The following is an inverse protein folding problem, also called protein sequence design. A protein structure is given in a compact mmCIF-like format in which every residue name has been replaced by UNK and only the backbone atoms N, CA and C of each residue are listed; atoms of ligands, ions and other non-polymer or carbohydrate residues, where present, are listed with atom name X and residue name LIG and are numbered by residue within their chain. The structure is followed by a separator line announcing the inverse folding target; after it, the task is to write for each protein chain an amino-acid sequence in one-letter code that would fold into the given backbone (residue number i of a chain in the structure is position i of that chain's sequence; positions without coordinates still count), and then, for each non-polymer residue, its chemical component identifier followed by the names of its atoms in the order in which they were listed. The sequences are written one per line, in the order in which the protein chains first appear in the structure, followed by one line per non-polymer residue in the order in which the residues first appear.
data_IF_723749831448
#
_entry.id   IF_723749831448
#
_cell.length_a   1.000
_cell.length_b   1.000
_cell.length_c   1.000
_cell.angle_alpha   90.00
_cell.angle_beta   90.00
_cell.angle_gamma   90.00
#
_symmetry.space_group_name_H-M   'P 1'
#
loop_
_entity.id
_entity.type
_entity.pdbx_description
1 polymer ?
#
# COMPACT_ATOMS: atom_id res chain seq x y z
N UNK A 1 16.45 -3.81 -19.67
CA UNK A 1 16.64 -2.68 -18.26
C UNK A 1 16.12 -3.73 -17.72
N UNK A 2 16.99 -3.63 -16.17
CA UNK A 2 16.38 -4.84 -14.95
C UNK A 2 14.77 -4.19 -14.87
N UNK A 3 14.30 -5.12 -14.38
CA UNK A 3 13.12 -4.81 -13.23
C UNK A 3 13.22 -4.22 -11.82
N UNK A 4 12.49 -3.45 -11.52
CA UNK A 4 12.57 -2.82 -10.19
C UNK A 4 12.40 -4.06 -9.35
N UNK A 5 13.23 -4.05 -8.50
CA UNK A 5 13.31 -4.98 -7.29
C UNK A 5 12.73 -4.64 -6.35
N UNK A 6 10.91 -5.29 -6.20
CA UNK A 6 9.95 -5.37 -5.09
C UNK A 6 10.29 -6.30 -3.98
N UNK A 7 10.03 -5.85 -2.55
CA UNK A 7 10.47 -6.89 -1.75
C UNK A 7 9.14 -7.49 -1.72
N UNK A 8 9.72 -8.45 -1.07
CA UNK A 8 8.62 -10.03 -0.73
C UNK A 8 8.00 -9.66 -0.07
N UNK A 9 6.32 -10.83 -0.37
CA UNK A 9 5.35 -10.93 1.07
C UNK A 9 5.74 -10.78 2.12
N UNK A 10 5.37 -9.95 2.89
CA UNK A 10 5.28 -9.80 4.48
C UNK A 10 4.36 -9.96 5.01
N UNK A 11 4.45 -11.12 5.72
CA UNK A 11 3.11 -12.12 6.73
C UNK A 11 2.82 -10.46 7.69
N UNK A 12 1.37 -10.31 7.59
CA UNK A 12 0.92 -9.25 8.73
C UNK A 12 0.83 -10.15 9.82
N UNK A 13 0.75 -9.11 11.00
CA UNK A 13 0.79 -10.07 12.40
C UNK A 13 0.79 -9.19 13.28
N UNK A 14 -0.54 -9.72 14.35
CA UNK A 14 -0.89 -8.52 15.61
C UNK A 14 -1.91 -7.59 15.60
N UNK A 15 -1.97 -6.18 15.68
CA UNK A 15 -2.50 -5.72 15.08
C UNK A 15 -3.17 -5.15 13.70
N UNK A 16 -1.88 -5.35 13.11
CA UNK A 16 -1.95 -5.11 11.35
C UNK A 16 -3.08 -6.02 11.12
N UNK A 17 -3.16 -7.26 11.49
CA UNK A 17 -4.15 -8.35 11.34
C UNK A 17 -5.78 -7.79 11.59
N UNK A 18 -5.61 -7.37 12.44
CA UNK A 18 -7.07 -6.99 13.05
C UNK A 18 -7.30 -5.68 12.11
N UNK A 19 -6.63 -5.09 11.83
CA UNK A 19 -6.92 -3.89 11.11
C UNK A 19 -7.61 -4.23 9.79
N UNK A 20 -7.00 -4.88 8.64
CA UNK A 20 -7.24 -5.93 7.71
C UNK A 20 -8.67 -6.12 7.57
N UNK A 21 -9.64 -6.42 8.92
CA UNK A 21 -10.87 -6.65 8.73
C UNK A 21 -11.77 -5.38 7.97
N UNK A 22 -11.48 -4.26 8.23
CA UNK A 22 -11.85 -3.20 7.58
C UNK A 22 -12.24 -2.91 5.72
N UNK A 23 -10.83 -3.13 5.52
CA UNK A 23 -10.91 -3.84 3.97
C UNK A 23 -12.01 -4.45 3.80
N UNK A 24 -12.20 -5.34 3.87
CA UNK A 24 -13.29 -6.34 3.97
C UNK A 24 -14.70 -6.39 4.09
N UNK A 25 -15.19 -5.27 5.02
CA UNK A 25 -15.92 -4.89 5.15
C UNK A 25 -16.89 -3.67 4.33
N UNK A 26 -15.97 -2.80 3.72
CA UNK A 26 -16.63 -2.24 3.03
C UNK A 26 -15.58 -1.81 1.83
N UNK A 27 -15.41 -2.87 0.42
CA UNK A 27 -14.40 -2.18 -0.33
C UNK A 27 -14.83 -1.41 -1.59
N UNK A 28 -13.45 -0.77 -1.64
CA UNK A 28 -14.21 0.59 -2.77
C UNK A 28 -13.60 1.62 -2.00
N UNK A 29 -13.82 1.68 -0.48
CA UNK A 29 -14.26 2.40 0.07
C UNK A 29 -12.74 3.13 0.79
N UNK A 30 -12.11 3.95 1.05
CA UNK A 30 -10.91 4.76 1.63
C UNK A 30 -11.36 4.89 3.24
N UNK A 31 -10.40 4.28 3.61
CA UNK A 31 -10.27 4.21 5.12
C UNK A 31 -8.67 4.95 5.92
N UNK A 32 -9.07 5.80 7.09
CA UNK A 32 -7.49 5.93 7.62
C UNK A 32 -7.21 4.56 8.31
N UNK A 33 -6.02 4.36 8.45
CA UNK A 33 -4.92 2.90 8.47
C UNK A 33 -4.25 3.53 9.74
N UNK A 34 -4.11 3.04 11.30
CA UNK A 34 -3.37 3.54 12.14
C UNK A 34 -1.62 3.12 11.89
N UNK A 35 -1.07 4.37 12.28
CA UNK A 35 0.55 3.99 12.37
C UNK A 35 0.69 2.54 13.00
N UNK A 36 0.44 3.31 14.06
CA UNK A 36 1.32 2.14 14.98
C UNK A 36 0.91 0.32 14.81
N UNK A 37 -0.44 0.00 13.58
CA UNK A 37 -0.93 -0.82 13.12
C UNK A 37 0.09 -1.54 12.13
N UNK A 38 1.09 -0.82 11.70
CA UNK A 38 1.66 -0.46 10.24
C UNK A 38 2.74 -2.06 10.80
N UNK A 39 3.25 -2.91 9.67
CA UNK A 39 4.31 -4.12 9.92
C UNK A 39 5.27 -3.29 10.49
N UNK A 40 5.95 -3.88 11.48
CA UNK A 40 7.62 -3.11 12.12
C UNK A 40 8.43 -2.85 11.03
N UNK A 41 8.10 -3.60 9.90
CA UNK A 41 9.51 -3.69 8.56
C UNK A 41 8.99 -2.72 7.39
N UNK A 42 7.46 -2.21 7.94
CA UNK A 42 7.38 -0.98 7.40
C UNK A 42 7.54 0.04 8.03
N UNK A 43 7.45 0.05 9.13
CA UNK A 43 7.86 1.28 10.47
C UNK A 43 9.53 1.78 10.26
N UNK A 44 9.93 0.56 10.37
CA UNK A 44 11.47 0.58 10.29
C UNK A 44 12.30 1.34 9.16
N UNK A 45 11.53 0.95 7.93
CA UNK A 45 11.78 1.19 6.28
C UNK A 45 11.65 3.02 6.25
N UNK A 46 10.67 3.42 6.60
CA UNK A 46 10.27 5.05 6.41
C UNK A 46 10.10 5.90 7.45
N UNK A 47 11.41 6.66 7.78
CA UNK A 47 11.09 7.91 8.81
C UNK A 47 10.36 8.75 8.71
N UNK A 48 9.59 9.24 9.64
CA UNK A 48 9.07 10.64 9.51
C UNK A 48 7.98 9.92 8.82
N UNK A 49 6.70 8.86 9.43
CA UNK A 49 5.42 8.61 8.92
C UNK A 49 4.31 10.13 9.68
N UNK A 50 3.53 9.81 8.50
CA UNK A 50 2.68 11.04 8.91
C UNK A 50 1.28 10.66 8.99
N UNK A 51 0.48 9.31 7.40
CA UNK A 51 -0.57 9.38 7.10
C UNK A 51 -0.19 7.93 6.83
N UNK A 52 -1.33 6.78 6.82
CA UNK A 52 -1.85 6.03 6.05
C UNK A 52 -3.14 6.03 6.09
N UNK A 53 -3.26 5.06 4.71
CA UNK A 53 -4.77 5.09 4.45
C UNK A 53 -4.76 3.31 4.31
N UNK A 54 -6.23 2.90 3.56
CA UNK A 54 -6.35 1.63 3.44
C UNK A 54 -7.43 1.74 2.16
N UNK A 55 -7.53 0.76 1.55
CA UNK A 55 -8.88 0.75 0.24
C UNK A 55 -8.92 -1.16 0.09
N UNK A 56 -10.15 -1.59 -0.39
CA UNK A 56 -10.38 -2.66 -1.01
C UNK A 56 -10.77 -2.74 -1.88
N UNK A 57 -10.10 -3.64 -3.03
CA UNK A 57 -10.48 -3.95 -4.23
C UNK A 57 -12.08 -4.71 -4.09
N UNK A 58 -13.10 -4.01 -4.87
CA UNK A 58 -14.33 -4.66 -4.90
C UNK A 58 -14.16 -6.39 -5.54
N UNK A 59 -13.22 -6.44 -6.45
CA UNK A 59 -13.04 -7.81 -6.92
C UNK A 59 -11.53 -7.87 -6.20
N UNK A 60 -10.96 -9.56 -5.52
CA UNK A 60 -9.87 -9.86 -5.28
C UNK A 60 -9.63 -10.24 -6.49
N UNK A 61 -8.12 -9.70 -6.76
CA UNK A 61 -6.86 -9.95 -7.94
C UNK A 61 -6.30 -11.32 -7.55
N UNK A 62 -5.99 -11.92 -8.99
CA UNK A 62 -4.87 -13.15 -8.28
C UNK A 62 -3.75 -12.64 -8.59
N UNK A 63 -2.82 -12.88 -7.86
CA UNK A 63 -1.35 -12.93 -7.33
C UNK A 63 -0.69 -13.99 -7.84
N UNK A 64 0.70 -14.36 -8.81
CA UNK A 64 1.55 -15.29 -8.40
C UNK A 64 1.96 -15.83 -6.98
N UNK A 65 2.15 -17.19 -6.47
CA UNK A 65 2.69 -17.89 -5.21
C UNK A 65 1.44 -17.53 -3.87
N UNK A 66 -0.02 -17.95 -5.16
CA UNK A 66 -1.21 -18.25 -4.29
C UNK A 66 -1.54 -17.15 -3.30
N UNK A 67 -1.41 -15.91 -3.38
CA UNK A 67 -1.92 -14.91 -2.74
C UNK A 67 -2.55 -14.23 -3.75
N UNK A 68 -4.05 -14.17 -3.06
CA UNK A 68 -4.90 -12.68 -3.84
C UNK A 68 -4.35 -11.54 -2.87
N UNK A 69 -4.67 -10.70 -4.04
CA UNK A 69 -4.15 -9.14 -3.60
C UNK A 69 -5.85 -8.55 -3.27
N UNK A 70 -6.17 -8.12 -2.70
CA UNK A 70 -7.66 -7.85 -1.93
C UNK A 70 -7.64 -6.43 -2.01
N UNK A 71 -6.19 -5.40 -2.16
CA UNK A 71 -6.78 -4.50 -1.91
C UNK A 71 -5.14 -3.50 -1.57
N UNK A 72 -5.22 -2.10 -1.14
CA UNK A 72 -3.61 -1.21 -1.55
C UNK A 72 -3.94 -0.41 0.13
N UNK A 73 -2.45 -0.67 0.71
CA UNK A 73 -2.20 -0.23 2.06
C UNK A 73 -1.58 1.48 1.30
N UNK A 74 -1.85 2.63 1.08
CA UNK A 74 -0.91 3.93 1.20
C UNK A 74 0.13 4.04 2.38
N UNK A 75 1.55 4.74 2.16
CA UNK A 75 1.45 5.15 3.49
C UNK A 75 2.52 6.53 3.41
N UNK A 76 2.08 7.28 3.68
CA UNK A 76 3.08 8.60 3.48
C UNK A 76 3.65 9.22 4.41
N UNK A 77 4.75 9.83 4.04
CA UNK A 77 6.31 10.46 4.91
C UNK A 77 6.48 11.63 4.62
N UNK A 78 6.88 12.64 5.46
CA UNK A 78 7.51 13.69 4.94
C UNK A 78 8.63 14.08 4.39
N UNK A 79 8.23 15.13 3.45
CA UNK A 79 10.22 15.02 2.67
C UNK A 79 10.03 16.45 2.46
N UNK A 80 11.87 16.84 2.02
CA UNK A 80 11.99 17.87 2.06
C UNK A 80 11.58 18.53 0.38
N UNK A 81 11.57 19.94 0.57
CA UNK A 81 11.24 20.90 -0.75
C UNK A 81 12.32 20.68 -1.57
N UNK A 82 11.75 20.73 -2.95
CA UNK A 82 10.35 21.33 -3.64
C UNK A 82 8.82 20.41 -2.97
N UNK A 83 9.42 18.96 -2.71
CA UNK A 83 7.94 18.44 -2.36
C UNK A 83 7.88 17.93 -1.12
N UNK A 84 6.66 18.29 -0.13
CA UNK A 84 6.82 18.34 0.56
C UNK A 84 6.70 16.43 1.44
N UNK A 85 6.09 15.99 0.09
CA UNK A 85 5.58 14.50 1.16
C UNK A 85 6.00 13.16 -0.06
N UNK A 86 5.92 12.01 0.13
CA UNK A 86 5.81 11.17 -0.60
C UNK A 86 5.15 9.47 -0.28
N UNK A 87 4.42 9.32 -1.01
CA UNK A 87 3.78 8.28 -1.21
C UNK A 87 4.33 7.55 -1.64
N UNK A 88 3.73 6.28 -0.60
CA UNK A 88 4.28 4.39 -0.92
C UNK A 88 3.29 4.01 -1.02
N UNK A 89 3.29 2.73 -1.93
CA UNK A 89 1.86 1.42 -1.94
C UNK A 89 2.13 0.74 -1.35
N UNK A 90 1.42 0.06 -1.26
CA UNK A 90 1.56 -1.57 -0.95
C UNK A 90 0.40 -2.50 -1.49
N UNK A 91 0.74 -3.70 -1.79
CA UNK A 91 -0.36 -4.54 -1.62
C UNK A 91 -0.54 -5.23 -0.63
N UNK A 92 -1.78 -5.32 -0.77
CA UNK A 92 -2.58 -6.15 0.33
C UNK A 92 -3.08 -7.49 0.17
N UNK A 93 -2.68 -8.79 0.21
CA UNK A 93 -3.03 -9.90 0.07
C UNK A 93 -3.47 -10.98 1.13
N UNK A 94 -3.98 -12.06 0.82
CA UNK A 94 -4.19 -13.21 1.52
C UNK A 94 -3.68 -14.59 0.93
N UNK A 95 -3.28 -14.96 1.61
CA UNK A 95 -3.29 -17.26 1.67
C UNK A 95 -4.25 -17.93 1.15
N UNK A 96 -4.52 -18.68 1.07
CA UNK A 96 -5.27 -19.78 0.61
C UNK A 96 -5.75 -20.14 2.27
N UNK A 97 -5.09 -20.14 3.33
CA UNK A 97 -5.85 -19.96 4.96
C UNK A 97 -6.36 -18.33 5.12
N UNK A 98 -5.98 -17.29 4.52
CA UNK A 98 -6.78 -16.55 5.02
C UNK A 98 -5.90 -15.51 5.92
N UNK A 99 -4.47 -16.03 5.86
CA UNK A 99 -3.88 -15.03 6.62
C UNK A 99 -3.17 -13.71 5.55
N UNK A 100 -3.13 -12.71 6.37
CA UNK A 100 -3.15 -11.45 5.62
C UNK A 100 -1.24 -11.03 5.13
N UNK A 101 -1.00 -10.18 4.55
CA UNK A 101 0.36 -10.06 4.01
C UNK A 101 0.37 -8.94 3.49
N UNK A 102 1.32 -8.08 3.52
CA UNK A 102 1.92 -6.68 2.41
C UNK A 102 2.83 -7.16 1.35
N UNK A 103 3.17 -6.53 0.70
CA UNK A 103 3.92 -6.12 -0.71
C UNK A 103 3.97 -5.04 -0.87
N UNK A 104 5.51 -4.90 -1.28
CA UNK A 104 5.98 -3.23 -1.45
C UNK A 104 7.29 -2.93 -0.85
N UNK A 105 7.34 -1.29 -0.87
CA UNK A 105 6.71 -0.56 -1.23
C UNK A 105 6.77 -0.43 -3.04
N UNK A 106 5.56 -0.21 -3.62
CA UNK A 106 5.47 0.48 -4.65
C UNK A 106 5.83 1.66 -5.25
N UNK A 107 6.35 2.35 -6.23
CA UNK A 107 6.75 3.32 -6.40
C UNK A 107 7.00 3.82 -7.48
N UNK A 108 6.81 3.01 -8.86
CA UNK A 108 6.45 4.25 -9.65
C UNK A 108 5.37 4.82 -10.04
N UNK A 109 4.77 6.29 -9.56
CA UNK A 109 4.34 6.71 -10.38
C UNK A 109 4.20 8.14 -10.28
N UNK A 110 3.96 9.11 -11.14
CA UNK A 110 4.36 10.44 -11.36
C UNK A 110 3.98 11.21 -9.64
N UNK A 111 2.57 11.00 -9.61
CA UNK A 111 2.43 11.61 -8.15
C UNK A 111 3.08 10.86 -6.76
N UNK A 112 3.68 9.85 -6.56
CA UNK A 112 4.71 9.16 -5.49
C UNK A 112 5.39 10.73 -4.63
N UNK A 113 5.46 11.56 -5.47
CA UNK A 113 6.46 12.71 -4.85
C UNK A 113 4.79 13.38 -4.93
N UNK A 114 4.88 14.45 -3.84
CA UNK A 114 3.68 15.45 -3.95
C UNK A 114 4.21 17.07 -3.30
N UNK A 115 3.30 17.94 -3.50
CA UNK A 115 3.34 18.98 -2.72
C UNK A 115 1.87 18.94 -2.16
N UNK A 116 2.17 18.62 -0.85
CA UNK A 116 0.59 18.81 0.46
C UNK A 116 -0.31 19.98 0.53
N UNK A 117 0.62 21.13 0.24
CA UNK A 117 -0.36 22.61 -0.09
C UNK A 117 -1.04 22.37 -1.89
N UNK A 118 -0.47 21.53 -2.72
CA UNK A 118 -1.33 21.63 -3.93
C UNK A 118 -2.85 20.76 -3.32
N UNK A 119 -2.52 19.81 -2.73
CA UNK A 119 -4.40 19.33 -2.04
C UNK A 119 -4.40 18.29 -2.84
N UNK A 120 -2.96 17.68 -3.43
CA UNK A 120 -3.46 15.58 -4.15
C UNK A 120 -4.81 15.08 -3.04
N UNK A 121 -5.79 14.26 -3.75
CA UNK A 121 -6.75 14.11 -2.91
C UNK A 121 -6.19 12.89 -2.68
N UNK A 122 -6.22 12.61 -1.47
CA UNK A 122 -6.03 10.86 -1.32
C UNK A 122 -6.21 10.00 -2.48
N UNK A 123 -7.32 9.81 -2.55
CA UNK A 123 -8.08 8.47 -2.99
C UNK A 123 -7.25 8.40 -4.81
N UNK A 124 -6.46 9.91 -5.66
CA UNK A 124 -5.58 9.73 -6.55
C UNK A 124 -4.87 8.66 -6.60
N UNK A 125 -4.06 8.28 -5.56
CA UNK A 125 -2.61 7.91 -5.08
C UNK A 125 -3.24 6.28 -4.81
N UNK A 126 -4.39 6.17 -5.00
CA UNK A 126 -4.81 4.77 -5.15
C UNK A 126 -5.11 3.66 -6.64
N UNK A 127 -4.98 2.76 -6.82
CA UNK A 127 -5.01 2.05 -7.84
C UNK A 127 -4.12 1.95 -9.05
N UNK A 128 -3.02 2.74 -8.26
CA UNK A 128 -1.22 2.75 -9.44
C UNK A 128 -0.83 0.78 -9.71
N UNK A 129 -1.71 0.37 -8.85
CA UNK A 129 -0.19 -1.17 -8.51
C UNK A 129 -1.25 -2.20 -9.90
N UNK A 130 -0.40 -2.57 -10.57
CA UNK A 130 -1.22 -3.96 -11.58
C UNK A 130 -1.07 -4.97 -10.37
N UNK A 131 -1.58 -5.54 -9.44
CA UNK A 131 -1.92 -6.89 -9.13
C UNK A 131 -1.03 -8.15 -9.58
N UNK A 132 -1.40 -8.29 -10.31
CA UNK A 132 -1.02 -9.31 -11.87
C UNK A 132 0.31 -9.61 -12.16
N UNK A 133 0.61 -8.13 -12.37
CA UNK A 133 2.30 -7.88 -12.55
C UNK A 133 3.20 -6.16 -11.70
N UNK A 134 3.20 -6.92 -10.64
CA UNK A 134 3.67 -5.85 -9.90
C UNK A 134 4.97 -5.25 -10.02
N UNK A 135 4.65 -4.13 -10.17
CA UNK A 135 6.11 -3.33 -11.03
C UNK A 135 6.28 -2.79 -12.27
N UNK A 136 5.14 -2.95 -13.26
CA UNK A 136 4.89 -2.43 -14.20
C UNK A 136 3.70 -1.40 -13.66
N UNK A 137 3.78 -0.26 -14.12
CA UNK A 137 2.44 0.82 -13.51
C UNK A 137 1.62 0.44 -15.07
N UNK A 138 0.27 0.72 -14.85
CA UNK A 138 -0.25 0.48 -15.88
C UNK A 138 -0.54 2.24 -16.27
N UNK A 139 0.01 2.43 -17.11
CA UNK A 139 -0.20 3.34 -17.93
C UNK A 139 -1.18 3.74 -19.05
#
# INVERSE_FOLDING_TARGET
MPLPYYPDWTKATGDAAVQLTAITGAPGNLWPYPLGALPGSIEKGMPKLEEAYISGYVLPQHVPDGIKAIGELMVTRGHNVPESGKAYLYLVGIDSDANPYFRGPYKPYPEHYYNKDAGIPVHDLFGRIDPAKPGQTNL
#
